data_IF_513449244420
#
_entry.id   IF_513449244420
#
_cell.length_a   1.000
_cell.length_b   1.000
_cell.length_c   1.000
_cell.angle_alpha   90.00
_cell.angle_beta   90.00
_cell.angle_gamma   90.00
#
_symmetry.space_group_name_H-M   'P 1'
#
loop_
_entity.id
_entity.type
_entity.pdbx_description
1 polymer ?
#
# COMPACT_ATOMS: atom_id res chain seq x y z
N UNK A 1 7.62 -4.42 -24.74
CA UNK A 1 7.82 -3.67 -23.33
C UNK A 1 9.24 -4.06 -22.27
N UNK A 2 9.53 -3.36 -22.03
CA UNK A 2 11.00 -3.13 -21.05
C UNK A 2 9.87 -3.78 -19.78
N UNK A 3 11.08 -4.81 -19.09
CA UNK A 3 10.46 -5.14 -17.52
C UNK A 3 10.32 -3.83 -16.59
N UNK A 4 10.17 -3.49 -15.58
CA UNK A 4 10.00 -2.78 -14.49
C UNK A 4 10.24 -3.40 -13.05
N UNK A 5 11.40 -2.53 -12.70
CA UNK A 5 11.91 -3.10 -11.38
C UNK A 5 12.08 -2.02 -10.22
N UNK A 6 10.97 -2.46 -9.20
CA UNK A 6 10.94 -1.44 -8.42
C UNK A 6 12.24 -1.20 -7.92
N UNK A 7 13.23 -2.18 -7.57
CA UNK A 7 14.27 -2.02 -6.73
C UNK A 7 15.37 -0.88 -7.61
N UNK A 8 15.49 -1.37 -9.15
CA UNK A 8 16.05 -0.91 -10.38
C UNK A 8 15.42 0.82 -10.44
N UNK A 9 13.92 0.94 -9.89
CA UNK A 9 13.49 2.24 -9.99
C UNK A 9 13.08 2.89 -8.53
N UNK A 10 13.91 2.49 -7.48
CA UNK A 10 13.77 3.15 -6.42
C UNK A 10 13.62 4.75 -6.26
N UNK A 11 14.42 5.53 -7.09
CA UNK A 11 13.73 7.08 -7.22
C UNK A 11 12.32 7.29 -7.48
N UNK A 12 11.89 6.90 -8.29
CA UNK A 12 10.65 7.00 -9.28
C UNK A 12 9.23 6.20 -8.30
N UNK A 13 10.01 5.60 -7.35
CA UNK A 13 9.16 4.81 -6.17
C UNK A 13 8.99 5.56 -4.91
N UNK A 14 10.01 6.25 -4.61
CA UNK A 14 10.43 7.08 -3.30
C UNK A 14 9.69 8.86 -3.19
N UNK A 15 10.73 8.91 -4.73
CA UNK A 15 10.48 10.82 -5.12
C UNK A 15 10.08 10.86 -6.48
N UNK A 16 9.01 10.10 -6.97
CA UNK A 16 8.70 10.20 -8.62
C UNK A 16 8.39 11.61 -8.90
N UNK A 17 8.84 11.95 -10.03
CA UNK A 17 8.57 13.37 -10.89
C UNK A 17 6.94 13.65 -10.71
N UNK A 18 6.33 12.63 -10.50
CA UNK A 18 4.60 12.24 -10.40
C UNK A 18 4.10 11.74 -10.25
N UNK A 19 2.77 11.50 -9.42
CA UNK A 19 2.05 10.06 -8.97
C UNK A 19 2.40 8.94 -10.28
N UNK A 20 1.91 8.93 -11.69
CA UNK A 20 1.67 8.66 -12.37
C UNK A 20 2.82 7.64 -12.59
N UNK A 21 3.81 7.76 -12.53
CA UNK A 21 5.40 7.26 -12.95
C UNK A 21 5.55 5.95 -12.02
N UNK A 22 5.33 6.92 -10.80
CA UNK A 22 5.00 5.42 -9.29
C UNK A 22 4.28 4.40 -9.90
N UNK A 23 3.14 5.12 -10.37
CA UNK A 23 1.07 3.89 -10.44
C UNK A 23 1.83 2.81 -11.86
N UNK A 24 2.76 3.78 -12.61
CA UNK A 24 3.42 2.36 -13.81
C UNK A 24 3.77 1.47 -13.49
N UNK A 25 5.01 1.52 -12.56
CA UNK A 25 5.95 0.54 -11.89
C UNK A 25 5.21 -0.51 -10.91
N UNK A 26 4.16 0.27 -9.64
CA UNK A 26 3.30 -0.72 -8.93
C UNK A 26 2.17 -1.47 -10.01
N UNK A 27 1.78 -0.88 -10.97
CA UNK A 27 0.60 -1.61 -11.45
C UNK A 27 1.50 -2.88 -12.52
N UNK A 28 2.27 -2.41 -12.85
CA UNK A 28 3.08 -3.72 -14.04
C UNK A 28 3.45 -4.81 -12.59
N UNK A 29 3.84 -4.57 -11.64
CA UNK A 29 3.79 -5.50 -10.78
C UNK A 29 2.72 -6.59 -10.41
N UNK A 30 1.69 -5.65 -10.08
CA UNK A 30 0.12 -6.20 -9.93
C UNK A 30 -0.44 -7.13 -11.01
N UNK A 31 -0.16 -5.77 -12.49
CA UNK A 31 -1.19 -6.84 -13.60
C UNK A 31 -0.19 -7.97 -13.74
N UNK A 32 1.21 -7.89 -13.72
CA UNK A 32 1.81 -9.19 -13.96
C UNK A 32 2.09 -10.31 -12.87
N UNK A 33 1.50 -9.93 -11.75
CA UNK A 33 1.72 -10.97 -10.50
C UNK A 33 2.90 -11.05 -10.12
N UNK A 34 4.19 -10.39 -10.13
CA UNK A 34 5.90 -10.38 -9.98
C UNK A 34 5.80 -10.03 -8.59
N UNK A 35 6.48 -11.08 -7.69
CA UNK A 35 7.17 -10.80 -6.25
C UNK A 35 7.93 -10.38 -6.37
N UNK A 36 7.90 -9.44 -5.15
CA UNK A 36 8.69 -8.87 -4.63
C UNK A 36 9.98 -9.27 -4.03
N UNK A 37 11.15 -8.98 -4.10
CA UNK A 37 12.30 -9.50 -3.09
C UNK A 37 12.26 -8.37 -1.92
N UNK A 38 13.33 -8.68 -1.25
CA UNK A 38 13.24 -8.24 0.55
C UNK A 38 14.35 -6.82 -0.26
N UNK A 39 14.86 -6.88 -0.68
CA UNK A 39 15.20 -4.97 -1.47
C UNK A 39 13.65 -4.34 -1.28
N UNK A 40 13.16 -4.71 -2.35
CA UNK A 40 11.49 -3.76 -3.27
C UNK A 40 11.15 -3.73 -1.74
N UNK A 41 11.08 -5.14 -1.18
CA UNK A 41 10.31 -5.04 0.63
C UNK A 41 10.24 -3.53 1.22
N UNK A 42 11.80 -3.38 1.45
CA UNK A 42 12.32 -2.71 1.97
C UNK A 42 12.06 -0.89 1.14
N UNK A 43 12.26 -0.84 0.13
CA UNK A 43 11.93 0.13 -0.44
C UNK A 43 10.23 0.60 -0.55
N UNK A 44 9.15 -0.27 -0.50
CA UNK A 44 7.68 -0.17 -0.36
C UNK A 44 7.52 0.19 0.93
N UNK A 45 8.36 -0.01 2.05
CA UNK A 45 7.72 0.51 3.62
C UNK A 45 8.41 1.77 4.03
N UNK A 46 9.43 2.32 2.41
CA UNK A 46 9.93 3.72 2.87
C UNK A 46 9.07 4.73 2.27
N UNK A 47 8.47 3.97 1.00
CA UNK A 47 7.08 4.66 0.37
C UNK A 47 6.34 5.45 1.40
N UNK A 48 6.16 6.39 1.23
CA UNK A 48 5.09 7.24 1.79
C UNK A 48 4.17 7.83 0.21
N UNK A 49 2.90 7.68 0.05
CA UNK A 49 1.49 8.02 -0.89
C UNK A 49 0.84 7.68 -0.39
N UNK A 50 -0.10 8.70 -0.71
CA UNK A 50 -1.25 9.51 -0.45
C UNK A 50 -2.41 8.54 -1.96
N UNK A 51 -1.89 8.89 -2.52
CA UNK A 51 -2.71 8.05 -3.68
C UNK A 51 -3.53 6.60 -3.71
N UNK A 52 -4.73 6.29 -3.47
CA UNK A 52 -5.31 4.88 -3.04
C UNK A 52 -5.15 4.24 -3.70
N UNK A 53 -4.83 4.08 -5.28
CA UNK A 53 -4.66 2.48 -6.50
C UNK A 53 -2.92 2.82 -5.60
N UNK A 54 -2.10 3.37 -5.74
CA UNK A 54 -0.90 3.09 -5.42
C UNK A 54 -0.90 2.69 -3.70
N UNK A 55 -1.52 2.86 -2.62
CA UNK A 55 -1.62 2.61 -1.40
C UNK A 55 -1.46 1.08 -1.64
N UNK A 56 -3.02 0.64 -1.83
CA UNK A 56 -3.26 -0.78 -2.10
C UNK A 56 -2.86 -1.51 -2.49
N UNK A 57 -2.11 -1.42 -3.91
CA UNK A 57 -0.86 -1.76 -4.53
C UNK A 57 0.65 -2.36 -4.13
N UNK A 58 0.66 -1.44 -3.08
CA UNK A 58 1.58 -1.65 -2.00
C UNK A 58 1.19 -2.50 -1.30
N UNK A 59 0.00 -2.76 -0.48
CA UNK A 59 -0.50 -3.42 0.27
C UNK A 59 -0.42 -4.95 -0.35
N UNK A 60 -0.59 -5.06 -0.92
CA UNK A 60 -0.59 -6.68 -1.87
C UNK A 60 0.37 -7.24 -2.75
N UNK A 61 1.54 -6.14 -2.69
CA UNK A 61 2.68 -6.54 -2.94
C UNK A 61 3.40 -6.84 -1.49
N UNK A 62 3.26 -6.10 -0.67
CA UNK A 62 3.85 -6.72 0.74
C UNK A 62 3.26 -7.82 1.43
N UNK A 63 2.27 -8.22 1.50
CA UNK A 63 1.49 -9.41 1.55
C UNK A 63 1.67 -9.82 3.39
N UNK A 64 1.84 -9.09 3.66
CA UNK A 64 2.39 -9.29 5.62
C UNK A 64 1.12 -9.19 6.47
N UNK A 65 1.55 -9.35 7.25
CA UNK A 65 0.20 -8.95 8.79
C UNK A 65 0.54 -7.98 9.47
N UNK A 66 0.94 -7.04 8.96
CA UNK A 66 1.09 -5.68 9.34
C UNK A 66 0.11 -5.31 10.04
N UNK A 67 -0.57 -3.77 10.94
CA UNK A 67 -1.39 -3.36 10.96
C UNK A 67 -1.35 -2.25 10.12
N UNK A 68 -0.73 -1.50 9.29
CA UNK A 68 -0.40 -0.90 9.02
C UNK A 68 -0.70 -1.40 7.43
N UNK A 69 -0.17 -2.93 7.11
CA UNK A 69 -0.31 -3.59 5.89
C UNK A 69 -2.33 -3.49 5.63
N UNK A 70 -2.82 -3.97 7.12
CA UNK A 70 -4.26 -4.44 6.95
C UNK A 70 -5.33 -3.17 6.44
N UNK A 71 -4.63 -1.76 6.86
CA UNK A 71 -5.06 -0.77 6.67
C UNK A 71 -4.94 -0.32 5.13
N UNK A 72 -3.79 -0.79 4.95
CA UNK A 72 -3.65 -0.93 2.62
C UNK A 72 -4.57 -1.41 2.29
N UNK A 73 -4.58 -2.75 2.93
CA UNK A 73 -5.45 -3.39 1.84
C UNK A 73 -7.21 -2.71 2.29
N UNK A 74 -7.89 -2.48 3.01
CA UNK A 74 -8.80 -1.92 3.20
C UNK A 74 -8.51 -1.23 1.95
N UNK A 75 -7.91 0.38 1.56
CA UNK A 75 -8.35 1.01 0.88
C UNK A 75 -7.70 0.55 -0.59
N UNK A 76 -7.34 -0.32 -0.60
CA UNK A 76 -6.92 -1.21 -2.12
C UNK A 76 -8.67 -2.24 -2.20
N UNK A 77 -8.80 -2.47 -1.07
CA UNK A 77 -10.80 -3.45 -1.42
C UNK A 77 -11.15 -2.33 -2.04
N UNK A 78 -11.55 -0.92 -1.36
CA UNK A 78 -12.43 0.01 -1.66
C UNK A 78 -12.06 0.86 -3.24
N UNK A 79 -10.80 0.20 -4.32
CA UNK A 79 -10.60 0.76 -5.07
C UNK A 79 -11.78 0.48 -6.22
N UNK A 80 -12.42 1.39 -7.06
CA UNK A 80 -13.87 0.88 -7.64
C UNK A 80 -13.23 0.64 -9.25
N UNK A 81 -11.90 1.76 -9.37
CA UNK A 81 -11.56 1.72 -10.68
C UNK A 81 -10.71 0.04 -10.76
N UNK A 82 -10.18 -0.20 -10.49
CA UNK A 82 -9.02 -1.55 -10.35
C UNK A 82 -9.34 -2.66 -9.89
N UNK A 83 -10.71 -3.67 -10.59
CA UNK A 83 -10.99 -4.54 -10.06
C UNK A 83 -9.93 -5.73 -9.65
N UNK A 84 -8.82 -5.96 -10.24
CA UNK A 84 -7.99 -6.93 -9.84
C UNK A 84 -7.45 -6.51 -8.61
N UNK A 85 -6.76 -5.37 -8.26
CA UNK A 85 -6.29 -4.78 -6.89
C UNK A 85 -7.39 -4.71 -5.94
N UNK A 86 -8.52 -4.35 -6.27
CA UNK A 86 -9.82 -4.71 -5.25
C UNK A 86 -10.26 -6.54 -4.62
N UNK A 87 -10.39 -6.80 -5.70
CA UNK A 87 -10.43 -8.65 -5.41
C UNK A 87 -9.42 -9.19 -4.55
N UNK A 88 -7.40 -8.86 -4.95
CA UNK A 88 -6.41 -9.34 -4.51
C UNK A 88 -6.36 -8.53 -3.15
N UNK A 89 -6.92 -7.47 -2.95
CA UNK A 89 -6.92 -6.98 -1.16
C UNK A 89 -7.86 -7.49 -0.59
N UNK A 90 -9.21 -7.88 -0.90
CA UNK A 90 -10.09 -8.51 -0.35
C UNK A 90 -9.49 -9.92 -0.13
N UNK A 91 -9.24 -11.05 -0.89
CA UNK A 91 -8.63 -11.82 -0.24
C UNK A 91 -7.39 -12.15 0.53
N UNK A 92 -6.26 -10.91 0.69
CA UNK A 92 -5.84 -10.74 1.30
C UNK A 92 -5.88 -10.40 3.36
N UNK A 93 -6.79 -9.57 2.83
CA UNK A 93 -7.47 -9.29 4.58
C UNK A 93 -8.09 -9.83 5.49
N UNK A 94 -7.54 -9.89 6.63
CA UNK A 94 -7.80 -10.71 7.72
C UNK A 94 -8.48 -9.61 8.89
N UNK A 95 -9.28 -10.47 8.92
CA UNK A 95 -10.60 -9.71 9.91
C UNK A 95 -9.98 -9.61 11.58
N UNK A 96 -9.47 -10.26 11.82
CA UNK A 96 -8.52 -9.87 13.40
C UNK A 96 -7.77 -8.89 13.34
N UNK A 97 -6.46 -9.36 12.42
CA UNK A 97 -5.29 -8.07 12.22
C UNK A 97 -6.05 -6.80 11.71
N UNK A 98 -6.92 -6.42 11.11
CA UNK A 98 -8.01 -5.35 10.87
C UNK A 98 -8.49 -4.78 11.77
N UNK A 99 -8.75 -5.81 12.65
CA UNK A 99 -9.55 -5.19 14.09
C UNK A 99 -8.74 -4.44 14.98
N UNK A 100 -7.87 -5.05 15.30
CA UNK A 100 -6.32 -4.92 16.20
C UNK A 100 -5.78 -3.61 15.38
N UNK A 101 -5.83 -3.50 13.95
CA UNK A 101 -5.48 -1.82 13.30
C UNK A 101 -5.65 -0.72 13.46
N UNK A 102 -7.65 -0.89 13.51
CA UNK A 102 -8.18 0.10 14.03
C UNK A 102 -8.25 0.64 15.49
N UNK A 103 -8.15 -0.49 16.22
CA UNK A 103 -8.06 0.11 17.69
C UNK A 103 -6.46 0.67 18.03
N UNK A 104 -5.58 -0.01 17.33
CA UNK A 104 -4.46 0.83 17.33
C UNK A 104 -4.09 1.99 17.24
N UNK A 105 -4.61 2.29 15.67
CA UNK A 105 -4.36 3.65 14.91
C UNK A 105 -5.86 4.34 15.44
N UNK A 106 -6.98 4.40 16.02
CA UNK A 106 -8.15 5.37 15.79
C UNK A 106 -8.64 5.22 17.27
N UNK A 107 -8.02 4.21 18.36
CA UNK A 107 -8.23 4.20 19.78
C UNK A 107 -7.45 4.57 20.67
N UNK A 108 -6.64 3.23 20.72
CA UNK A 108 -5.16 3.48 21.65
C UNK A 108 -4.19 4.50 21.71
N UNK A 109 -3.55 5.31 20.12
CA UNK A 109 -2.78 6.09 20.01
C UNK A 109 -3.24 7.17 19.82
N UNK A 110 -2.50 8.10 20.20
CA UNK A 110 -2.58 9.43 19.07
C UNK A 110 -2.10 9.48 17.39
N UNK A 111 -2.90 10.26 17.17
CA UNK A 111 -2.06 10.99 15.76
C UNK A 111 -0.50 11.05 15.89
N UNK A 112 -0.31 12.11 16.92
CA UNK A 112 1.29 13.19 16.66
C UNK A 112 2.49 11.44 16.69
N UNK A 113 1.76 10.24 17.29
CA UNK A 113 2.85 9.34 17.68
C UNK A 113 2.95 8.82 16.46
N UNK A 114 2.27 8.55 15.78
CA UNK A 114 2.86 8.14 14.08
C UNK A 114 3.95 8.58 13.33
N UNK A 115 4.38 8.16 12.58
CA UNK A 115 5.65 8.03 11.59
C UNK A 115 4.28 8.90 10.28
N UNK A 116 5.23 9.68 9.56
CA UNK A 116 4.33 10.26 8.59
C UNK A 116 3.62 9.51 7.35
N UNK A 117 4.06 7.87 7.38
CA UNK A 117 3.86 7.20 6.25
C UNK A 117 2.51 6.77 7.21
N UNK A 118 2.73 6.11 8.14
CA UNK A 118 1.38 5.63 9.05
C UNK A 118 0.18 6.87 9.35
N UNK A 119 0.55 8.52 9.46
CA UNK A 119 -0.20 9.11 9.56
C UNK A 119 -1.04 9.71 7.86
N UNK A 120 -0.66 9.59 6.72
CA UNK A 120 -0.94 9.25 5.43
C UNK A 120 -1.93 8.32 5.54
N UNK A 121 -1.87 7.13 5.64
CA UNK A 121 -2.39 5.74 5.39
C UNK A 121 -3.19 6.16 6.57
N UNK A 122 -3.21 6.54 7.67
CA UNK A 122 -4.55 6.50 8.46
C UNK A 122 -5.68 7.62 8.05
N UNK A 123 -5.27 8.39 7.51
CA UNK A 123 -6.02 9.84 7.06
C UNK A 123 -6.75 9.39 5.44
N UNK A 124 -6.22 8.88 4.73
CA UNK A 124 -6.65 7.84 3.59
C UNK A 124 -7.72 6.95 4.47
N UNK A 125 -7.38 5.89 4.84
CA UNK A 125 -7.98 5.44 5.50
C UNK A 125 -9.31 5.68 5.77
N UNK A 126 -9.23 6.75 6.51
CA UNK A 126 -10.70 7.61 7.27
C UNK A 126 -11.58 7.81 5.82
N UNK A 127 -10.94 7.95 4.48
CA UNK A 127 -11.81 8.50 3.61
C UNK A 127 -12.91 7.56 2.94
N UNK A 128 -12.09 6.09 3.16
CA UNK A 128 -12.70 5.40 2.53
C UNK A 128 -13.31 4.83 3.74
N UNK A 129 -13.50 4.30 4.90
CA UNK A 129 -14.13 3.68 5.67
C UNK A 129 -14.72 3.91 6.89
#
# INVERSE_FOLDING_TARGET
MGTYSIENSKDSILRPNSEFERRIILQYYLDNDVKINEIERDILNECSVSEHESIGIIGCLLDDKSLLNSLRLVIGANNRSNFKLSTLSNSLLDSETLKKAVSYYFEENKYDSFNRNEQIIRREFNIVY
#
